data_IF_746774531334
#
_entry.id   IF_746774531334
#
_cell.length_a   1.000
_cell.length_b   1.000
_cell.length_c   1.000
_cell.angle_alpha   90.00
_cell.angle_beta   90.00
_cell.angle_gamma   90.00
#
_symmetry.space_group_name_H-M   'P 1'
#
loop_
_entity.id
_entity.type
_entity.pdbx_description
1 polymer ?
#
# COMPACT_ATOMS: atom_id res chain seq x y z
N UNK A 1 -7.07 -13.15 9.13
CA UNK A 1 -6.26 -12.17 8.60
C UNK A 1 -5.81 -12.04 7.20
N UNK A 2 -5.05 -10.68 6.68
CA UNK A 2 -5.14 -10.12 5.63
C UNK A 2 -4.01 -10.01 4.94
N UNK A 3 -3.38 -11.77 4.79
CA UNK A 3 -2.31 -11.66 4.21
C UNK A 3 -1.89 -12.23 2.85
N UNK A 4 -3.24 -12.66 2.39
CA UNK A 4 -3.40 -12.95 1.05
C UNK A 4 -4.53 -12.22 0.11
N UNK A 5 -4.27 -12.06 -1.04
CA UNK A 5 -5.13 -11.45 -1.63
C UNK A 5 -5.58 -9.46 -1.74
N UNK A 6 -5.35 -9.38 -0.06
CA UNK A 6 -5.97 -8.27 0.02
C UNK A 6 -5.05 -6.62 -0.57
N UNK A 7 -2.95 -6.75 -0.98
CA UNK A 7 -2.29 -6.10 -0.94
C UNK A 7 -2.78 -5.83 -2.64
N UNK A 8 -3.38 -6.47 -3.57
CA UNK A 8 -4.19 -6.56 -4.75
C UNK A 8 -5.18 -6.36 -4.96
N UNK A 9 -6.33 -6.70 -4.34
CA UNK A 9 -7.82 -6.59 -4.38
C UNK A 9 -8.00 -5.46 -3.36
N UNK A 10 -7.25 -4.34 -2.89
CA UNK A 10 -8.05 -3.73 -2.42
C UNK A 10 -8.43 -2.49 -3.09
N UNK A 11 -9.60 -1.91 -2.66
CA UNK A 11 -10.14 -0.66 -3.29
C UNK A 11 -9.16 0.61 -3.31
N UNK A 12 -8.00 -0.12 -3.71
CA UNK A 12 -7.12 1.35 -3.62
C UNK A 12 -7.94 2.43 -5.57
N UNK A 13 -7.16 3.53 -5.26
CA UNK A 13 -8.14 5.02 -6.33
C UNK A 13 -9.47 4.50 -6.22
N UNK A 14 -10.63 3.76 -5.39
CA UNK A 14 -11.56 4.17 -5.56
C UNK A 14 -12.17 4.92 -4.88
N UNK A 15 -12.68 6.62 -5.33
CA UNK A 15 -12.61 7.49 -5.04
C UNK A 15 -11.55 8.27 -4.30
N UNK A 16 -10.51 7.71 -5.35
CA UNK A 16 -8.97 8.50 -4.72
C UNK A 16 -8.32 8.32 -3.45
N UNK A 17 -9.21 7.18 -3.13
CA UNK A 17 -8.34 6.45 -1.96
C UNK A 17 -7.07 6.08 -2.26
N UNK A 18 -5.78 6.05 -1.51
CA UNK A 18 -4.54 6.14 -1.98
C UNK A 18 -4.01 4.33 -1.10
N UNK A 19 -3.60 3.95 -2.44
CA UNK A 19 -2.63 2.30 -2.15
C UNK A 19 -2.09 2.51 -0.47
N UNK A 20 -2.52 1.42 0.59
CA UNK A 20 -1.92 1.71 1.46
C UNK A 20 -0.45 1.77 2.07
N UNK A 21 0.00 1.77 3.28
CA UNK A 21 1.33 1.72 3.47
C UNK A 21 1.59 -0.05 4.15
N UNK A 22 2.28 -0.80 4.17
CA UNK A 22 2.84 -2.22 4.21
C UNK A 22 3.88 -2.31 5.07
N UNK A 23 4.16 -3.04 6.35
CA UNK A 23 5.32 -3.06 7.26
C UNK A 23 4.77 -4.48 7.54
N UNK A 24 6.93 -4.96 7.71
CA UNK A 24 7.10 -6.23 8.16
C UNK A 24 7.73 -6.09 9.24
N UNK A 25 7.27 -7.31 10.00
CA UNK A 25 8.04 -7.46 11.34
C UNK A 25 9.09 -8.23 11.16
N UNK A 26 10.50 -8.04 11.19
CA UNK A 26 11.43 -8.77 11.32
C UNK A 26 11.99 -9.97 12.42
N UNK A 27 12.75 -10.55 12.00
CA UNK A 27 12.96 -11.70 13.19
C UNK A 27 13.81 -11.09 14.61
N UNK A 28 14.23 -9.90 14.30
CA UNK A 28 15.14 -9.04 15.23
C UNK A 28 13.70 -8.33 16.06
N UNK A 29 12.36 -8.61 16.09
CA UNK A 29 11.68 -7.58 16.41
C UNK A 29 10.98 -6.32 15.77
N UNK A 30 12.01 -5.60 14.88
CA UNK A 30 12.18 -4.26 14.32
C UNK A 30 11.19 -4.65 12.91
N UNK A 31 10.44 -3.16 13.15
CA UNK A 31 9.31 -2.94 11.67
C UNK A 31 10.15 -2.58 10.45
N UNK A 32 10.20 -2.93 9.16
CA UNK A 32 10.50 -2.40 7.67
C UNK A 32 9.35 -2.36 7.21
N UNK A 33 9.18 -0.89 6.89
CA UNK A 33 8.57 -0.34 5.40
C UNK A 33 8.88 -1.36 4.54
N UNK A 34 7.50 -2.18 3.53
CA UNK A 34 8.03 -2.72 2.68
C UNK A 34 7.39 -1.76 1.40
N UNK A 35 5.98 -1.60 1.97
CA UNK A 35 5.35 -0.66 0.83
C UNK A 35 5.48 1.05 1.39
N UNK A 36 5.33 1.52 0.90
CA UNK A 36 5.11 3.28 0.88
C UNK A 36 3.64 3.20 0.46
N UNK A 37 3.11 3.90 1.42
CA UNK A 37 1.49 4.68 1.26
C UNK A 37 1.79 5.48 -0.04
N UNK A 38 0.91 5.44 -1.16
CA UNK A 38 0.79 5.80 -2.51
C UNK A 38 0.60 7.80 -2.21
N UNK A 39 1.14 8.45 -3.25
CA UNK A 39 1.21 10.34 -2.97
C UNK A 39 -0.08 10.13 -3.82
N UNK A 40 -0.43 11.76 -3.94
CA UNK A 40 -1.74 12.07 -5.07
C UNK A 40 -0.28 11.86 -6.38
N UNK A 41 0.61 11.94 -6.53
CA UNK A 41 1.31 12.44 -7.84
C UNK A 41 1.06 10.83 -8.30
N UNK A 42 0.96 9.72 -7.54
CA UNK A 42 1.17 8.41 -8.13
C UNK A 42 -0.56 8.32 -8.30
N UNK A 43 -1.34 8.78 -7.95
CA UNK A 43 -2.17 8.27 -8.25
C UNK A 43 -2.84 9.08 -9.44
N UNK A 44 -2.37 9.88 -9.81
CA UNK A 44 -2.91 10.45 -11.48
C UNK A 44 -1.51 10.68 -12.39
N UNK A 45 -1.11 9.44 -12.17
CA UNK A 45 0.35 9.26 -13.05
C UNK A 45 -0.43 8.97 -14.37
N UNK A 46 -1.81 8.03 -14.79
CA UNK A 46 -2.21 7.93 -15.65
C UNK A 46 -3.03 8.98 -16.52
N UNK A 47 -3.32 9.76 -15.85
CA UNK A 47 -4.14 11.11 -16.60
C UNK A 47 -3.46 12.03 -17.74
N UNK A 48 -2.50 11.91 -17.18
CA UNK A 48 -1.64 13.08 -18.68
C UNK A 48 -0.78 12.43 -20.03
#
# INVERSE_FOLDING_TARGET
GAGAYCSGMASKNYNSFPECAEVMLESDGSFRLIRRRQTLDQILQNEV
#
